data_IF_657128223498
#
_entry.id   IF_657128223498
#
_cell.length_a   1.000
_cell.length_b   1.000
_cell.length_c   1.000
_cell.angle_alpha   90.00
_cell.angle_beta   90.00
_cell.angle_gamma   90.00
#
_symmetry.space_group_name_H-M   'P 1'
#
loop_
_entity.id
_entity.type
_entity.pdbx_description
1 polymer ?
#
# COMPACT_ATOMS: atom_id res chain seq x y z
N UNK A 1 16.85 3.16 17.20
CA UNK A 1 16.90 2.53 15.65
C UNK A 1 16.13 1.56 16.25
N UNK A 2 15.37 1.34 15.27
CA UNK A 2 14.53 0.82 15.12
C UNK A 2 14.90 -0.49 13.94
N UNK A 3 13.94 -1.73 13.61
CA UNK A 3 14.03 -2.25 12.86
C UNK A 3 12.67 -2.35 11.85
N UNK A 4 12.46 -1.98 10.66
CA UNK A 4 11.87 -1.57 9.50
C UNK A 4 11.51 -3.08 8.21
N UNK A 5 10.43 -3.57 8.32
CA UNK A 5 10.62 -4.23 7.08
C UNK A 5 9.44 -3.65 5.62
N UNK A 6 9.87 -3.24 4.82
CA UNK A 6 9.23 -2.56 3.32
C UNK A 6 9.33 -3.28 2.36
N UNK A 7 8.13 -3.86 1.86
CA UNK A 7 7.48 -4.19 0.49
C UNK A 7 7.47 -3.43 -0.06
N UNK A 8 8.72 -4.27 -1.51
CA UNK A 8 8.83 -3.32 -2.86
C UNK A 8 9.76 -1.75 -2.95
N UNK A 9 10.32 -2.39 -1.82
CA UNK A 9 11.51 -0.88 -1.47
C UNK A 9 12.89 -0.94 -2.80
N UNK A 10 12.98 -1.56 -3.51
CA UNK A 10 13.86 -1.41 -4.78
C UNK A 10 13.55 -0.34 -5.29
N UNK A 11 12.41 0.14 -5.88
CA UNK A 11 12.13 1.24 -6.80
C UNK A 11 11.32 2.26 -6.26
N UNK A 12 10.74 3.49 -6.99
CA UNK A 12 10.03 4.17 -6.35
C UNK A 12 9.57 4.74 -4.70
N UNK A 13 8.28 4.66 -4.43
CA UNK A 13 8.27 5.47 -2.77
C UNK A 13 8.77 4.60 -1.96
N UNK A 14 8.85 3.10 -2.23
CA UNK A 14 9.48 2.43 -1.05
C UNK A 14 10.82 2.60 -1.14
N UNK A 15 11.72 3.13 -2.09
CA UNK A 15 12.87 2.71 -2.42
C UNK A 15 13.09 4.37 -1.59
N UNK A 16 12.17 5.67 -1.64
CA UNK A 16 12.55 7.05 -1.27
C UNK A 16 12.63 6.56 0.58
N UNK A 17 11.64 5.74 1.48
CA UNK A 17 11.09 5.61 2.17
C UNK A 17 12.38 4.76 3.26
N UNK A 18 12.77 3.99 2.53
CA UNK A 18 13.72 3.16 2.37
C UNK A 18 15.37 4.00 2.83
N UNK A 19 15.69 4.88 2.20
CA UNK A 19 17.12 5.71 1.93
C UNK A 19 16.37 7.10 3.12
N UNK A 20 15.09 7.51 3.64
CA UNK A 20 15.05 7.99 4.85
C UNK A 20 14.75 7.59 5.96
N UNK A 21 14.35 6.58 5.98
CA UNK A 21 14.42 5.72 7.47
C UNK A 21 16.23 4.74 7.71
N UNK A 22 16.82 4.69 6.40
CA UNK A 22 18.47 4.41 6.78
C UNK A 22 19.29 5.15 7.34
N UNK A 23 19.24 6.56 6.28
CA UNK A 23 19.97 7.85 6.98
C UNK A 23 19.31 8.69 8.14
N UNK A 24 18.18 8.01 8.92
CA UNK A 24 17.72 8.30 10.42
C UNK A 24 18.65 7.34 11.01
N UNK A 25 19.50 5.79 10.55
CA UNK A 25 20.12 5.24 11.20
C UNK A 25 19.01 4.08 11.65
N UNK A 26 18.08 3.80 11.27
CA UNK A 26 17.07 2.34 11.35
C UNK A 26 17.74 1.66 10.26
N UNK A 27 17.24 0.23 10.84
CA UNK A 27 17.75 -0.97 10.17
C UNK A 27 16.52 -1.19 9.21
N UNK A 28 16.75 -1.36 8.14
CA UNK A 28 15.77 -1.24 6.97
C UNK A 28 15.85 -3.00 6.09
N UNK A 29 14.75 -4.04 6.38
CA UNK A 29 15.07 -5.12 5.19
C UNK A 29 13.78 -4.57 4.42
N UNK A 30 14.27 -5.16 2.84
CA UNK A 30 13.53 -5.10 1.98
C UNK A 30 13.10 -6.34 1.35
N UNK A 31 11.55 -6.42 1.22
CA UNK A 31 10.82 -7.49 0.87
C UNK A 31 10.51 -7.08 -0.76
N UNK A 32 11.04 -7.65 -2.31
CA UNK A 32 10.78 -7.39 -3.50
C UNK A 32 10.97 -8.76 -4.01
N UNK A 33 9.96 -8.38 -5.30
CA UNK A 33 10.43 -9.64 -6.38
C UNK A 33 11.47 -9.69 -6.87
N UNK A 34 12.46 -8.54 -7.42
CA UNK A 34 13.75 -8.38 -7.62
C UNK A 34 14.29 -7.43 -6.92
N UNK A 35 16.09 -7.09 -6.51
CA UNK A 35 16.85 -6.83 -5.43
C UNK A 35 16.40 -6.90 -4.46
N UNK A 36 15.44 -7.64 -3.75
CA UNK A 36 15.24 -7.30 -2.53
C UNK A 36 16.46 -8.06 -1.44
N UNK A 37 16.42 -7.24 -0.26
CA UNK A 37 16.72 -8.37 1.02
C UNK A 37 16.47 -9.66 0.95
N UNK A 38 15.24 -9.71 1.11
CA UNK A 38 14.39 -10.80 0.96
C UNK A 38 14.09 -10.66 -0.91
N UNK A 39 13.91 -11.88 -1.23
CA UNK A 39 13.79 -12.21 -3.09
C UNK A 39 12.12 -12.85 -3.15
N UNK A 40 11.04 -12.53 -2.79
CA UNK A 40 9.62 -13.04 -3.00
C UNK A 40 8.72 -12.52 -3.73
N UNK A 41 7.93 -13.75 -4.46
CA UNK A 41 6.64 -13.35 -5.20
C UNK A 41 5.13 -13.20 -4.56
N UNK A 42 5.39 -12.09 -3.92
CA UNK A 42 4.02 -12.00 -3.04
C UNK A 42 2.90 -11.95 -4.02
N UNK A 43 2.39 -12.35 -4.93
CA UNK A 43 1.23 -12.20 -5.37
C UNK A 43 0.98 -13.68 -5.40
N UNK A 44 2.15 -14.72 -4.80
CA UNK A 44 2.09 -16.32 -4.61
C UNK A 44 1.51 -16.70 -2.95
N UNK A 45 0.74 -17.24 -2.87
CA UNK A 45 0.80 -17.91 -1.52
C UNK A 45 2.27 -18.39 -0.51
N UNK A 46 2.72 -18.93 -1.55
CA UNK A 46 4.37 -19.61 -1.25
C UNK A 46 5.19 -18.47 -0.65
N UNK A 47 5.25 -17.40 -1.45
CA UNK A 47 6.01 -16.61 -1.59
C UNK A 47 5.59 -15.50 -0.48
N UNK A 48 4.52 -15.01 0.07
CA UNK A 48 4.13 -14.82 1.09
C UNK A 48 4.38 -15.09 2.23
N UNK A 49 4.18 -16.71 2.37
CA UNK A 49 4.72 -17.37 3.97
C UNK A 49 6.13 -17.51 3.50
N UNK A 50 6.81 -17.49 2.28
CA UNK A 50 8.37 -17.76 2.78
C UNK A 50 9.01 -16.31 3.04
N UNK A 51 8.43 -15.33 3.17
CA UNK A 51 8.73 -14.03 3.27
C UNK A 51 8.05 -13.43 4.95
N UNK A 52 7.03 -14.07 4.84
CA UNK A 52 7.01 -14.11 6.86
C UNK A 52 7.96 -15.10 7.30
N UNK A 53 8.39 -16.34 6.95
CA UNK A 53 9.24 -17.06 7.50
C UNK A 53 10.95 -16.70 8.22
N UNK A 54 11.34 -15.86 6.52
CA UNK A 54 12.10 -15.74 6.51
C UNK A 54 12.51 -13.93 7.82
N UNK A 55 11.47 -13.23 7.45
CA UNK A 55 11.27 -12.09 8.76
C UNK A 55 11.19 -13.09 10.02
N UNK A 56 10.77 -13.99 10.53
CA UNK A 56 10.50 -14.80 11.74
C UNK A 56 12.24 -15.25 11.85
N UNK A 57 12.63 -15.72 11.00
CA UNK A 57 14.29 -16.19 11.67
C UNK A 57 15.27 -15.14 11.48
N UNK A 58 14.57 -14.07 10.90
CA UNK A 58 15.80 -12.74 11.12
C UNK A 58 15.78 -12.47 11.93
N UNK A 59 14.47 -11.72 12.72
CA UNK A 59 14.31 -10.93 13.69
C UNK A 59 13.19 -11.59 14.54
N UNK A 60 13.63 -12.90 15.48
CA UNK A 60 12.68 -13.36 16.33
C UNK A 60 11.78 -12.64 17.19
N UNK A 61 13.04 -11.36 17.88
CA UNK A 61 12.71 -10.50 18.83
C UNK A 61 11.93 -9.55 18.25
N UNK A 62 11.39 -9.53 17.51
CA UNK A 62 10.55 -8.21 16.67
C UNK A 62 10.62 -7.39 16.21
N UNK A 63 9.66 -6.50 14.99
CA UNK A 63 10.18 -5.81 14.44
C UNK A 63 9.33 -4.13 14.73
N UNK A 64 9.47 -3.08 14.46
CA UNK A 64 9.22 -1.51 14.90
C UNK A 64 8.54 -1.42 13.87
N UNK A 65 8.79 -2.09 12.62
CA UNK A 65 7.29 -1.29 11.78
C UNK A 65 7.50 -1.95 10.54
N UNK A 66 6.18 -2.40 9.95
CA UNK A 66 6.16 -3.12 8.67
C UNK A 66 5.26 -1.96 7.94
N UNK A 67 6.05 -1.62 6.03
CA UNK A 67 5.31 -0.87 5.57
C UNK A 67 5.16 -1.45 4.43
N UNK A 68 3.76 -1.83 3.67
CA UNK A 68 3.34 -2.46 2.55
C UNK A 68 2.97 -1.69 2.02
N UNK A 69 4.28 -1.73 0.60
CA UNK A 69 4.15 -0.48 -0.08
C UNK A 69 4.03 -1.95 -1.86
N UNK A 70 4.65 -2.96 -1.64
CA UNK A 70 4.36 -3.56 -3.00
C UNK A 70 3.20 -3.40 -3.38
N UNK A 71 3.05 -2.99 -4.86
CA UNK A 71 1.98 -3.27 -5.54
C UNK A 71 2.36 -3.13 -7.07
N UNK A 72 1.12 -3.54 -7.43
CA UNK A 72 0.79 -3.04 -9.35
C UNK A 72 -0.23 -1.88 -9.79
N UNK A 73 -0.02 -1.79 -10.52
CA UNK A 73 -1.23 -0.67 -11.61
C UNK A 73 -1.85 -1.42 -11.99
N UNK A 74 -2.87 -0.72 -12.77
CA UNK A 74 -3.95 -0.85 -13.60
C UNK A 74 -4.03 -1.48 -15.06
N UNK A 75 -2.69 -1.47 -15.27
CA UNK A 75 -2.28 -2.36 -16.67
C UNK A 75 -2.29 -3.90 -16.31
N UNK A 76 -1.90 -3.90 -14.93
CA UNK A 76 -2.09 -5.49 -14.75
C UNK A 76 -2.81 -6.39 -14.45
N UNK A 77 -2.75 -7.75 -14.67
CA UNK A 77 -3.74 -9.18 -14.84
C UNK A 77 -5.00 -8.54 -13.78
N UNK A 78 -5.91 -8.60 -13.71
CA UNK A 78 -7.07 -8.27 -12.24
C UNK A 78 -6.82 -9.27 -10.80
N UNK A 79 -5.93 -11.07 -11.15
CA UNK A 79 -5.69 -11.73 -10.87
C UNK A 79 -4.26 -11.26 -9.78
N UNK A 80 -3.72 -10.60 -10.47
CA UNK A 80 -2.22 -10.22 -9.66
C UNK A 80 -2.35 -8.84 -9.15
N UNK A 81 -3.35 -8.39 -9.56
CA UNK A 81 -3.94 -7.07 -8.87
C UNK A 81 -4.31 -7.03 -7.77
N UNK A 82 -5.31 -8.23 -7.19
CA UNK A 82 -6.19 -8.42 -6.28
C UNK A 82 -5.14 -9.38 -5.26
N UNK A 83 -4.33 -10.13 -5.85
CA UNK A 83 -3.07 -11.21 -5.10
C UNK A 83 -2.06 -10.61 -4.40
N UNK A 84 -1.56 -9.08 -5.28
CA UNK A 84 -0.56 -8.20 -4.52
C UNK A 84 -1.12 -7.23 -3.93
N UNK A 85 -2.22 -6.02 -4.78
CA UNK A 85 -2.80 -5.28 -3.74
C UNK A 85 -3.57 -5.19 -2.36
N UNK A 86 -4.21 -6.60 -2.62
CA UNK A 86 -5.09 -6.98 -1.52
C UNK A 86 -4.50 -7.88 -0.57
N UNK A 87 -4.74 -9.57 -1.01
CA UNK A 87 -4.33 -10.60 -0.19
C UNK A 87 -3.07 -10.39 0.22
N UNK A 88 -2.13 -10.01 -0.66
CA UNK A 88 -0.36 -9.97 0.40
C UNK A 88 -0.41 -9.08 1.64
N UNK A 89 -0.99 -7.69 0.79
CA UNK A 89 -1.09 -6.73 2.38
C UNK A 89 -1.73 -7.04 3.61
N UNK A 90 -2.69 -8.12 3.19
CA UNK A 90 -3.47 -8.75 4.68
C UNK A 90 -2.59 -9.70 5.08
N UNK A 91 -2.59 -10.49 4.49
CA UNK A 91 -1.38 -11.95 4.88
C UNK A 91 -0.34 -11.37 5.61
N UNK A 92 0.54 -10.22 5.09
CA UNK A 92 1.51 -9.97 5.69
C UNK A 92 1.05 -9.05 6.75
N UNK A 93 0.40 -8.34 6.84
CA UNK A 93 -0.10 -7.18 8.41
C UNK A 93 -0.47 -8.26 9.34
N UNK A 94 -1.27 -9.32 8.92
CA UNK A 94 -1.76 -10.00 10.44
C UNK A 94 -0.69 -11.46 10.70
N UNK A 95 0.28 -11.54 9.63
CA UNK A 95 1.56 -12.59 9.78
C UNK A 95 2.32 -12.21 10.48
N UNK A 96 2.82 -10.85 10.12
CA UNK A 96 3.69 -10.09 11.10
C UNK A 96 3.22 -9.34 12.49
N UNK A 97 2.06 -9.12 12.52
CA UNK A 97 1.44 -8.82 13.57
C UNK A 97 2.08 -9.27 14.90
N UNK A 98 2.06 -10.54 14.95
CA UNK A 98 2.92 -10.86 16.34
C UNK A 98 3.96 -10.17 16.47
N UNK A 99 5.00 -10.12 15.57
CA UNK A 99 6.79 -9.75 15.87
C UNK A 99 6.26 -7.89 15.96
N UNK A 100 5.63 -7.59 15.29
CA UNK A 100 5.02 -5.95 15.58
C UNK A 100 4.82 -5.76 17.19
N UNK A 101 3.94 -6.60 17.41
CA UNK A 101 3.29 -7.02 19.12
C UNK A 101 4.46 -7.14 20.45
N UNK A 102 5.78 -7.75 19.88
CA UNK A 102 6.51 -7.88 21.08
C UNK A 102 7.45 -6.44 20.84
N UNK A 103 6.95 -5.11 19.83
CA UNK A 103 8.03 -4.24 19.78
C UNK A 103 6.66 -3.10 20.09
N UNK A 104 5.70 -2.94 20.33
CA UNK A 104 4.67 -2.19 20.33
C UNK A 104 4.51 -1.62 18.93
N UNK A 105 5.07 -2.14 17.68
CA UNK A 105 5.36 -1.47 16.46
C UNK A 105 3.92 -0.67 15.56
N UNK A 106 3.81 -0.62 14.61
CA UNK A 106 2.78 -0.44 13.82
C UNK A 106 3.22 -0.78 11.89
N UNK A 107 1.76 -1.39 11.37
CA UNK A 107 1.77 -1.19 10.20
C UNK A 107 1.34 -0.17 9.56
N UNK A 108 2.07 0.50 7.99
CA UNK A 108 1.60 1.13 7.16
C UNK A 108 1.36 1.14 6.00
N UNK A 109 0.51 1.17 5.51
CA UNK A 109 0.00 0.63 3.96
C UNK A 109 0.25 1.63 3.07
N UNK A 110 0.84 1.45 1.67
CA UNK A 110 0.58 2.45 0.44
C UNK A 110 -0.70 1.93 0.18
N UNK A 111 -2.03 2.81 0.09
CA UNK A 111 -2.69 2.72 -0.72
C UNK A 111 -2.75 3.51 -1.57
N UNK A 112 -4.19 4.00 -2.08
CA UNK A 112 -4.23 5.46 -3.31
C UNK A 112 -5.17 6.19 -3.04
N UNK A 113 -5.44 7.17 -3.87
CA UNK A 113 -6.42 8.25 -3.78
C UNK A 113 -7.74 7.60 -4.63
N UNK A 114 -7.07 6.83 -5.38
CA UNK A 114 -8.44 6.17 -6.55
C UNK A 114 -8.99 4.98 -5.55
N UNK A 115 -9.29 4.96 -4.22
CA UNK A 115 -10.54 4.26 -3.74
C UNK A 115 -11.52 5.32 -3.71
N UNK A 116 -11.48 6.78 -3.98
CA UNK A 116 -12.66 7.97 -3.80
C UNK A 116 -13.37 8.09 -5.67
N UNK A 117 -12.84 7.33 -6.35
CA UNK A 117 -13.06 7.65 -7.46
C UNK A 117 -14.27 6.34 -8.15
N UNK A 118 -15.06 6.82 -9.27
CA UNK A 118 -16.10 6.45 -9.83
C UNK A 118 -15.66 5.02 -10.62
N UNK A 119 -14.45 4.61 -11.00
CA UNK A 119 -14.37 3.41 -10.97
C UNK A 119 -14.04 2.15 -9.91
N UNK A 120 -14.56 2.83 -8.75
CA UNK A 120 -14.36 1.72 -7.84
C UNK A 120 -16.24 0.66 -7.78
N UNK A 121 -15.61 -0.70 -7.90
CA UNK A 121 -16.85 -1.47 -7.44
C UNK A 121 -16.78 -2.03 -6.20
N UNK A 122 -18.26 -1.82 -5.75
CA UNK A 122 -18.60 -1.87 -4.49
C UNK A 122 -19.14 -3.46 -4.45
N UNK A 123 -19.54 -3.91 -4.61
CA UNK A 123 -19.62 -5.12 -5.48
C UNK A 123 -18.33 -6.37 -4.95
N UNK A 124 -17.17 -5.91 -5.67
CA UNK A 124 -15.72 -6.28 -5.50
C UNK A 124 -14.92 -6.14 -4.64
N UNK A 125 -15.51 -4.97 -3.95
CA UNK A 125 -14.88 -4.38 -2.91
C UNK A 125 -15.18 -5.11 -1.36
N UNK A 126 -16.64 -5.75 -1.43
CA UNK A 126 -17.34 -6.67 -0.15
C UNK A 126 -16.99 -7.80 -0.82
N UNK A 127 -16.65 -8.22 -2.42
CA UNK A 127 -16.44 -9.56 -2.49
C UNK A 127 -14.85 -9.57 -1.64
N UNK A 128 -13.78 -9.11 -1.83
CA UNK A 128 -12.68 -8.79 -1.29
C UNK A 128 -12.48 -8.63 0.29
N UNK A 129 -13.26 -7.59 0.75
CA UNK A 129 -13.54 -7.68 2.21
C UNK A 129 -14.18 -9.14 2.72
N UNK A 130 -14.91 -9.81 2.68
CA UNK A 130 -15.43 -10.89 3.16
C UNK A 130 -14.99 -12.16 2.74
N UNK A 131 -14.55 -12.42 1.48
CA UNK A 131 -14.00 -13.85 1.06
C UNK A 131 -12.90 -14.16 1.87
N UNK A 132 -12.86 -15.79 2.11
CA UNK A 132 -12.27 -16.17 3.40
C UNK A 132 -11.08 -17.30 2.36
N UNK A 133 -11.76 -17.05 1.03
CA UNK A 133 -11.00 -18.67 0.28
C UNK A 133 -10.28 -17.15 -1.44
N UNK A 134 -9.20 -16.89 -1.12
CA UNK A 134 -8.57 -16.42 -2.21
C UNK A 134 -8.57 -17.24 -3.81
N UNK A 135 -8.85 -18.57 -3.81
CA UNK A 135 -8.80 -19.18 -5.06
C UNK A 135 -10.22 -19.19 -5.82
N UNK A 136 -11.32 -18.91 -5.12
CA UNK A 136 -12.59 -18.12 -5.69
C UNK A 136 -12.26 -17.06 -6.03
N UNK A 137 -11.64 -16.07 -5.15
CA UNK A 137 -11.52 -14.70 -5.91
C UNK A 137 -10.62 -14.59 -6.90
N UNK A 138 -9.55 -15.58 -7.31
CA UNK A 138 -8.49 -15.66 -8.48
C UNK A 138 -9.54 -16.34 -9.42
N UNK A 139 -9.88 -16.84 -8.99
CA UNK A 139 -10.88 -18.06 -10.35
C UNK A 139 -12.18 -16.68 -10.89
N UNK A 140 -12.48 -15.96 -10.13
CA UNK A 140 -13.42 -14.72 -10.85
C UNK A 140 -12.64 -14.01 -11.33
N UNK A 141 -11.30 -13.52 -10.59
CA UNK A 141 -9.98 -12.32 -11.45
C UNK A 141 -9.62 -12.72 -12.92
N UNK A 142 -9.56 -14.31 -13.09
CA UNK A 142 -9.42 -14.70 -14.61
C UNK A 142 -10.47 -14.49 -15.41
N UNK A 143 -11.80 -14.45 -14.88
CA UNK A 143 -12.73 -13.97 -16.07
C UNK A 143 -12.84 -12.26 -16.53
N UNK A 144 -12.45 -11.32 -16.20
CA UNK A 144 -12.09 -9.85 -15.79
C UNK A 144 -11.56 -9.48 -17.10
N UNK A 145 -12.09 -8.85 -17.72
CA UNK A 145 -11.52 -8.41 -18.90
C UNK A 145 -10.37 -7.61 -19.00
N UNK A 146 -9.41 -7.41 -19.69
CA UNK A 146 -8.02 -6.20 -19.10
C UNK A 146 -8.45 -4.56 -19.23
N UNK A 147 -9.96 -4.31 -19.57
CA UNK A 147 -10.32 -2.96 -19.46
C UNK A 147 -11.17 -2.68 -18.07
N UNK A 148 -10.97 -3.41 -17.51
CA UNK A 148 -11.80 -3.23 -15.94
C UNK A 148 -10.28 -3.25 -15.36
N UNK A 149 -9.27 -3.16 -15.70
CA UNK A 149 -8.05 -3.11 -15.20
C UNK A 149 -8.02 -1.99 -13.90
N UNK A 150 -8.23 -0.83 -14.70
CA UNK A 150 -8.57 0.65 -13.16
C UNK A 150 -10.20 -0.15 -11.94
N UNK A 151 -10.65 -0.64 -12.25
CA UNK A 151 -11.98 -0.66 -11.66
C UNK A 151 -11.40 -2.18 -10.66
N UNK A 152 -10.51 -2.69 -11.01
CA UNK A 152 -10.41 -3.68 -10.39
C UNK A 152 -8.90 -3.00 -9.48
N UNK A 153 -7.97 -2.21 -9.80
CA UNK A 153 -6.77 -1.71 -9.10
C UNK A 153 -7.89 -0.61 -8.00
N UNK A 154 -8.46 0.26 -8.20
CA UNK A 154 -9.66 0.68 -7.33
C UNK A 154 -10.14 0.45 -6.12
N UNK A 155 -11.03 -0.73 -6.44
CA UNK A 155 -11.47 -1.78 -5.65
C UNK A 155 -10.62 -2.63 -4.87
N UNK A 156 -9.54 -2.74 -5.19
CA UNK A 156 -8.81 -3.53 -4.41
C UNK A 156 -7.62 -2.48 -3.12
N UNK A 157 -7.91 -1.49 -3.64
CA UNK A 157 -7.58 0.07 -2.34
C UNK A 157 -8.56 0.38 -1.84
N UNK A 158 -9.87 0.44 -2.26
CA UNK A 158 -10.49 0.78 -1.08
C UNK A 158 -10.73 -0.46 -0.14
N UNK A 159 -11.23 -1.48 -0.64
CA UNK A 159 -10.59 -3.20 0.15
C UNK A 159 -10.19 -2.73 1.27
N UNK A 160 -8.80 -2.33 1.22
CA UNK A 160 -7.59 -2.05 1.57
C UNK A 160 -8.06 -0.87 2.90
N UNK A 161 -8.42 -0.22 2.30
CA UNK A 161 -9.29 1.22 3.13
C UNK A 161 -10.11 1.22 4.48
N UNK A 162 -11.09 0.15 3.61
CA UNK A 162 -12.34 -0.95 4.77
C UNK A 162 -11.28 -1.53 5.39
N UNK A 163 -10.88 -2.10 5.09
CA UNK A 163 -9.84 -3.02 6.30
C UNK A 163 -9.24 -2.31 7.28
N UNK A 164 -8.29 -1.55 6.84
CA UNK A 164 -7.79 -0.97 8.11
C UNK A 164 -8.77 -0.22 8.80
N UNK A 165 -9.72 0.47 8.40
CA UNK A 165 -10.70 1.18 9.34
C UNK A 165 -11.32 -0.19 10.22
N UNK A 166 -11.48 -1.76 9.91
CA UNK A 166 -12.13 -2.53 10.37
C UNK A 166 -11.43 -3.34 11.39
N UNK A 167 -10.61 -3.31 11.40
CA UNK A 167 -9.07 -3.77 11.81
C UNK A 167 -8.40 -3.44 13.15
N UNK A 168 -8.14 -1.25 12.63
CA UNK A 168 -7.85 -0.95 13.69
C UNK A 168 -7.86 -0.80 15.02
N UNK A 169 -9.19 -1.25 15.77
CA UNK A 169 -9.71 -1.45 16.65
C UNK A 169 -8.80 -2.47 17.57
N UNK A 170 -9.05 -3.72 16.73
CA UNK A 170 -8.48 -4.89 17.22
C UNK A 170 -6.82 -4.45 17.40
N UNK A 171 -6.62 -4.53 16.58
CA UNK A 171 -4.80 -3.74 16.74
C UNK A 171 -4.12 -3.10 17.58
N UNK A 172 -5.36 -2.11 18.04
CA UNK A 172 -4.72 -1.12 19.43
C UNK A 172 -5.36 -1.83 20.62
N UNK A 173 -5.89 -3.10 20.88
CA UNK A 173 -5.94 -3.68 21.70
C UNK A 173 -4.50 -4.40 21.79
N UNK A 174 -4.19 -4.92 20.79
CA UNK A 174 -2.53 -5.54 20.85
C UNK A 174 -1.15 -4.57 21.59
N UNK A 175 -1.63 -2.83 21.51
CA UNK A 175 -0.91 -1.89 21.63
C UNK A 175 -0.34 -1.41 20.09
N UNK A 176 -1.13 -1.62 19.01
CA UNK A 176 -0.33 -1.88 17.80
C UNK A 176 -0.87 -0.72 16.89
N UNK A 177 -0.85 0.69 16.09
CA UNK A 177 -1.30 1.38 14.91
C UNK A 177 -1.39 0.34 13.74
N UNK A 178 -2.37 0.80 13.28
CA UNK A 178 -2.41 0.17 11.28
C UNK A 178 -3.24 1.69 10.94
N UNK A 179 -2.23 1.72 10.09
CA UNK A 179 -2.78 3.26 8.92
C UNK A 179 -2.22 3.07 7.75
N UNK A 180 -2.93 3.87 6.86
CA UNK A 180 -2.63 4.19 5.63
C UNK A 180 -2.27 4.99 4.91
N UNK A 181 -1.12 5.41 3.78
CA UNK A 181 -1.86 6.44 2.83
C UNK A 181 -1.91 6.32 1.47
N UNK A 182 -2.70 7.35 1.19
CA UNK A 182 -3.50 7.54 -0.17
C UNK A 182 -2.73 8.60 -0.94
N UNK A 183 -1.77 7.85 -1.93
CA UNK A 183 -1.17 8.73 -2.85
C UNK A 183 -1.82 9.07 -3.89
N UNK A 184 -1.71 10.33 -4.39
CA UNK A 184 -2.41 10.43 -5.75
C UNK A 184 -1.44 9.96 -6.91
N UNK A 185 -1.42 11.26 -7.94
CA UNK A 185 -0.37 10.83 -9.20
C UNK A 185 1.14 10.94 -8.87
N UNK A 186 1.91 10.26 -8.88
CA UNK A 186 3.25 10.14 -8.57
C UNK A 186 3.85 9.52 -9.63
N UNK A 187 5.43 10.27 -9.47
CA UNK A 187 6.54 10.10 -10.54
C UNK A 187 7.18 8.86 -10.24
N UNK A 188 6.93 7.62 -10.69
CA UNK A 188 7.68 6.67 -10.36
C UNK A 188 7.74 5.45 -11.59
N UNK A 189 8.79 4.40 -10.97
CA UNK A 189 8.54 3.27 -12.59
C UNK A 189 6.80 3.08 -13.05
N UNK A 190 6.42 2.34 -12.09
CA UNK A 190 4.50 2.48 -12.33
C UNK A 190 3.43 3.27 -13.33
N UNK A 191 4.39 4.80 -12.98
CA UNK A 191 3.36 5.56 -13.49
C UNK A 191 4.70 6.07 -15.41
N UNK A 192 5.76 5.62 -15.33
CA UNK A 192 6.66 5.98 -16.76
C UNK A 192 5.67 4.40 -17.70
N UNK A 193 5.05 3.41 -17.18
CA UNK A 193 4.49 2.30 -17.98
C UNK A 193 3.40 2.97 -18.40
N UNK A 194 2.74 4.28 -18.13
CA UNK A 194 1.26 4.57 -18.78
C UNK A 194 1.32 4.81 -19.89
N UNK A 195 0.13 4.24 -21.10
CA UNK A 195 0.43 5.18 -22.34
C UNK A 195 0.12 6.62 -22.59
N UNK A 196 0.34 7.49 -23.86
CA UNK A 196 0.28 8.68 -23.66
C UNK A 196 -1.03 9.37 -23.50
N UNK A 197 -2.45 8.28 -23.52
CA UNK A 197 -3.83 8.90 -23.11
C UNK A 197 -4.47 8.54 -22.04
N UNK A 198 -3.83 7.77 -21.35
CA UNK A 198 -3.09 7.45 -19.51
C UNK A 198 -2.67 8.69 -19.39
N UNK A 199 -1.61 8.85 -19.96
CA UNK A 199 -0.74 10.18 -18.89
C UNK A 199 -1.20 11.26 -19.32
N UNK A 200 -1.83 11.72 -20.71
CA UNK A 200 -2.87 13.16 -20.64
C UNK A 200 -4.43 12.70 -19.93
N UNK A 201 -5.05 12.16 -19.40
CA UNK A 201 -6.16 11.44 -18.58
C UNK A 201 -5.67 11.86 -17.49
N UNK A 202 -4.71 11.37 -16.68
CA UNK A 202 -4.22 11.56 -15.17
C UNK A 202 -3.50 13.14 -15.29
N UNK A 203 -3.11 14.15 -16.30
CA UNK A 203 -2.45 15.22 -16.29
C UNK A 203 -4.19 16.39 -16.30
N UNK A 204 -5.13 15.76 -17.02
CA UNK A 204 -6.41 16.34 -16.74
C UNK A 204 -7.05 16.84 -15.32
N UNK A 205 -6.60 16.38 -14.53
CA UNK A 205 -6.82 16.84 -12.82
C UNK A 205 -6.03 17.24 -12.48
N UNK A 206 -5.71 18.73 -12.27
CA UNK A 206 -4.78 19.70 -11.28
C UNK A 206 -4.53 19.02 -10.01
N UNK A 207 -3.03 19.14 -9.91
CA UNK A 207 -2.71 18.87 -8.12
C UNK A 207 -2.86 20.10 -7.87
N UNK A 208 -3.52 20.53 -6.87
CA UNK A 208 -3.82 22.10 -6.36
C UNK A 208 -2.46 22.73 -5.85
N UNK A 209 -1.92 22.05 -5.03
CA UNK A 209 -0.66 22.47 -4.58
C UNK A 209 0.45 23.16 -5.68
N UNK A 210 0.13 21.85 -7.11
CA UNK A 210 1.13 22.66 -7.86
C UNK A 210 0.36 23.86 -8.53
N UNK A 211 -0.30 24.36 -8.69
CA UNK A 211 -1.04 25.81 -8.92
C UNK A 211 -0.74 26.06 -10.25
N UNK A 212 -1.38 24.51 -11.13
CA UNK A 212 -1.41 24.89 -12.86
C UNK A 212 -0.54 24.34 -13.08
N UNK A 213 0.38 23.84 -13.00
CA UNK A 213 1.81 22.68 -13.26
C UNK A 213 1.25 21.56 -13.92
N UNK A 214 1.62 21.29 -14.33
CA UNK A 214 1.44 19.39 -15.06
C UNK A 214 2.17 18.68 -14.48
N UNK A 215 2.41 18.78 -12.78
CA UNK A 215 3.72 18.19 -12.66
C UNK A 215 2.89 17.02 -11.67
N UNK A 216 3.52 15.61 -11.91
CA UNK A 216 3.34 15.09 -10.56
C UNK A 216 3.93 14.89 -9.62
N UNK A 217 3.23 14.39 -8.53
CA UNK A 217 4.14 14.39 -6.99
C UNK A 217 5.28 13.40 -7.09
N UNK A 218 6.55 13.94 -6.51
CA UNK A 218 7.53 13.50 -6.00
C UNK A 218 7.18 12.02 -5.20
N UNK A 219 8.57 11.05 -5.68
CA UNK A 219 7.96 10.06 -4.59
C UNK A 219 8.41 10.46 -3.63
N UNK A 220 9.22 10.73 -3.12
CA UNK A 220 9.84 10.85 -2.03
C UNK A 220 8.45 12.26 -0.88
N UNK A 221 7.97 12.61 -1.45
CA UNK A 221 6.55 13.24 -0.80
C UNK A 221 5.42 12.56 -0.11
N UNK A 222 5.45 11.43 -1.01
CA UNK A 222 4.84 10.05 -0.21
C UNK A 222 5.47 9.30 0.40
N UNK A 223 6.99 9.46 0.58
CA UNK A 223 7.69 8.45 1.41
C UNK A 223 8.11 8.92 2.54
N UNK A 224 8.41 10.50 2.44
CA UNK A 224 7.63 11.11 4.20
C UNK A 224 6.87 11.25 4.98
N UNK A 225 5.62 10.96 4.22
CA UNK A 225 4.77 10.85 5.04
C UNK A 225 4.32 9.09 5.58
N UNK A 226 4.80 8.46 4.58
CA UNK A 226 4.68 6.74 5.42
C UNK A 226 6.17 6.49 6.51
N UNK A 227 7.21 7.68 6.14
CA UNK A 227 8.17 7.52 7.44
C UNK A 227 7.35 8.44 8.77
N UNK A 228 6.48 9.47 8.47
CA UNK A 228 6.42 10.15 9.17
C UNK A 228 4.93 9.32 10.13
N UNK A 229 4.03 8.59 9.70
CA UNK A 229 3.24 7.50 10.24
C UNK A 229 3.66 6.35 10.82
N UNK A 230 5.16 5.47 10.29
CA UNK A 230 5.82 4.86 10.64
C UNK A 230 6.67 5.42 12.26
N UNK A 231 6.36 6.57 12.44
CA UNK A 231 7.22 7.18 13.62
C UNK A 231 6.25 7.13 14.86
N UNK A 232 7.38 7.92 15.49
CA UNK A 232 6.43 7.89 17.55
C UNK A 232 5.98 8.90 16.91
N UNK A 233 6.09 10.28 15.80
CA UNK A 233 5.20 11.41 16.02
C UNK A 233 3.74 11.09 15.68
N UNK A 234 3.74 9.99 14.91
CA UNK A 234 1.99 9.68 14.66
C UNK A 234 1.45 8.88 15.65
N UNK A 235 1.92 8.82 16.97
CA UNK A 235 1.81 7.81 18.14
C UNK A 235 0.19 7.92 18.27
N UNK A 236 -0.56 8.93 18.50
CA UNK A 236 -1.51 9.27 18.65
C UNK A 236 -2.62 8.96 17.14
N UNK A 237 -2.11 8.43 16.22
CA UNK A 237 -3.15 8.46 15.03
C UNK A 237 -2.84 6.80 14.95
N UNK A 238 -4.25 6.61 14.71
CA UNK A 238 -4.45 4.85 14.17
C UNK A 238 -6.37 5.10 13.33
N UNK A 239 -6.11 4.30 12.32
CA UNK A 239 -7.24 3.87 11.53
C UNK A 239 -7.40 4.85 10.14
N UNK A 240 -6.47 5.95 10.21
CA UNK A 240 -6.37 6.58 9.14
C UNK A 240 -6.04 6.45 7.80
N UNK A 241 -6.77 6.84 7.17
CA UNK A 241 -6.32 6.51 5.41
C UNK A 241 -6.21 8.36 5.49
N UNK A 242 -4.72 8.01 5.08
CA UNK A 242 -3.73 10.16 4.96
C UNK A 242 -3.87 10.25 3.45
N UNK A 243 -4.40 10.85 2.59
CA UNK A 243 -4.18 11.44 1.39
C UNK A 243 -3.07 12.35 1.38
N UNK A 244 -2.41 11.91 0.51
CA UNK A 244 -1.02 13.08 -0.15
C UNK A 244 -0.79 12.88 -1.49
N UNK A 245 -2.12 13.49 -1.96
CA UNK A 245 -2.11 14.07 -3.07
C UNK A 245 -2.10 15.16 -4.01
N UNK A 246 -1.61 15.83 -3.09
CA UNK A 246 -1.94 17.48 -3.06
C UNK A 246 -2.52 18.27 -3.37
N UNK A 247 -4.15 17.59 -2.53
CA UNK A 247 -5.26 18.19 -2.45
C UNK A 247 -6.34 17.91 -4.05
N UNK A 248 -5.90 16.74 -4.56
CA UNK A 248 -7.05 16.30 -5.38
C UNK A 248 -8.30 15.52 -5.01
N UNK A 249 -8.26 14.77 -3.80
CA UNK A 249 -9.38 14.35 -3.03
C UNK A 249 -10.45 15.24 -2.65
N UNK A 250 -9.26 16.71 -2.30
CA UNK A 250 -10.79 17.70 -1.57
C UNK A 250 -10.96 18.13 -2.86
N UNK A 251 -10.24 18.50 -3.87
CA UNK A 251 -11.14 19.21 -4.96
C UNK A 251 -12.58 18.44 -5.75
N UNK A 252 -12.08 17.38 -6.05
CA UNK A 252 -12.85 16.27 -6.51
C UNK A 252 -13.97 16.10 -5.95
N UNK A 253 -14.08 16.31 -3.97
CA UNK A 253 -14.89 15.81 -2.86
C UNK A 253 -15.34 16.83 -2.10
N UNK A 254 -15.58 17.80 -2.55
CA UNK A 254 -15.05 19.19 -1.42
C UNK A 254 -16.42 19.15 -0.57
N UNK A 255 -17.60 18.36 -0.71
CA UNK A 255 -18.64 18.22 0.02
C UNK A 255 -18.25 16.91 1.34
N UNK A 256 -17.31 15.89 0.64
CA UNK A 256 -17.53 14.68 1.11
C UNK A 256 -16.09 14.78 2.78
N UNK A 257 -16.70 14.39 3.65
CA UNK A 257 -15.48 14.40 4.94
C UNK A 257 -15.50 12.71 5.38
#
# INVERSE_FOLDING_TARGET
>A
MGIYVITGATTGIGAEARKILQSQGHEVLNIDYKGGDITADLSSKDGRKAAIDEVYAKYPDGIDCLICNAGVGPTAPAKVIFALNFFSVIELAEGMRPLLKMKRGNCVITCSNSITNQTVRNDWVDMLANVKDEERVMEFANTIPKQFGPSCYSSSKRAIAKWIKRSSGSWAVDGLRLNAVAPGNTTTPMTKNLTDAQMEAALLIPIPTRYGRKEFLDAVEIANALVFLSSPLASGINGVVLFVDGGIDALLRSESI
#
